data_IF_780547333650
#
_entry.id   IF_780547333650
#
_cell.length_a   1.000
_cell.length_b   1.000
_cell.length_c   1.000
_cell.angle_alpha   90.00
_cell.angle_beta   90.00
_cell.angle_gamma   90.00
#
_symmetry.space_group_name_H-M   'P 1'
#
loop_
_entity.id
_entity.type
_entity.pdbx_description
1 polymer ?
#
# COMPACT_ATOMS: atom_id res chain seq x y z
N UNK A 1 3.62 5.70 -15.18
CA UNK A 1 2.82 6.31 -14.92
C UNK A 1 2.98 5.70 -13.33
N UNK A 2 3.37 6.78 -12.25
CA UNK A 2 2.95 6.43 -10.80
C UNK A 2 1.37 6.50 -10.47
N UNK A 3 0.82 5.80 -9.94
CA UNK A 3 -0.09 5.14 -9.24
C UNK A 3 0.14 5.72 -7.83
N UNK A 4 -0.99 7.19 -7.56
CA UNK A 4 -0.90 8.07 -5.99
C UNK A 4 -2.37 7.30 -5.97
N UNK A 5 -2.23 6.51 -4.73
CA UNK A 5 -4.03 6.65 -3.99
C UNK A 5 -3.87 7.33 -2.49
N UNK A 6 -5.01 8.08 -2.96
CA UNK A 6 -5.28 9.21 -1.99
C UNK A 6 -6.90 8.84 -0.76
N UNK A 7 -6.42 8.22 0.06
CA UNK A 7 -7.83 8.27 0.90
C UNK A 7 -7.63 9.27 2.24
N UNK A 8 -8.97 10.01 1.99
CA UNK A 8 -9.03 10.41 3.53
C UNK A 8 -10.29 9.85 4.37
N UNK A 9 -9.84 9.84 5.51
CA UNK A 9 -10.45 9.06 6.56
C UNK A 9 -11.17 10.00 7.71
N UNK A 10 -12.74 10.41 7.56
CA UNK A 10 -13.03 11.24 8.12
C UNK A 10 -13.73 11.25 9.79
N UNK A 11 -12.27 10.59 10.00
CA UNK A 11 -12.38 9.87 11.54
C UNK A 11 -11.04 9.91 12.48
N UNK A 12 -11.29 10.71 13.68
CA UNK A 12 -9.48 10.67 14.34
C UNK A 12 -9.42 9.32 14.93
N UNK A 13 -10.39 7.98 14.89
CA UNK A 13 -10.36 6.73 15.49
C UNK A 13 -9.22 5.75 14.49
N UNK A 14 -7.73 6.21 14.50
CA UNK A 14 -7.31 5.35 13.77
C UNK A 14 -6.94 4.00 13.97
N UNK A 15 -8.02 3.09 15.39
CA UNK A 15 -8.30 1.60 15.68
C UNK A 15 -9.00 1.79 14.21
N UNK A 16 -10.18 1.81 14.46
CA UNK A 16 -11.14 1.61 13.42
C UNK A 16 -10.53 1.74 11.80
N UNK A 17 -9.76 2.53 11.60
CA UNK A 17 -9.75 2.53 10.62
C UNK A 17 -8.10 1.65 9.99
N UNK A 18 -7.25 1.14 10.89
CA UNK A 18 -6.49 0.41 10.91
C UNK A 18 -7.29 -1.01 10.73
N UNK A 19 -8.52 -1.26 11.07
CA UNK A 19 -9.33 -2.47 11.38
C UNK A 19 -9.90 -2.68 9.96
N UNK A 20 -10.55 -1.65 9.86
CA UNK A 20 -10.72 -1.26 8.08
C UNK A 20 -10.22 -1.44 6.99
N UNK A 21 -8.66 -1.56 7.30
CA UNK A 21 -7.16 -1.49 6.41
C UNK A 21 -6.90 -3.14 6.00
N UNK A 22 -6.78 -3.79 7.44
CA UNK A 22 -6.97 -5.39 7.31
C UNK A 22 -8.01 -6.09 7.00
N UNK A 23 -9.56 -6.10 7.49
CA UNK A 23 -10.76 -6.75 7.05
C UNK A 23 -11.36 -6.14 5.81
N UNK A 24 -11.35 -5.41 5.35
CA UNK A 24 -12.14 -5.03 4.41
C UNK A 24 -11.85 -4.21 3.02
N UNK A 25 -10.72 -3.28 3.34
CA UNK A 25 -9.61 -2.58 2.36
C UNK A 25 -9.57 -3.96 1.30
N UNK A 26 -10.23 -3.82 0.05
CA UNK A 26 -9.54 -4.43 -1.14
C UNK A 26 -9.24 -4.06 -2.07
N UNK A 27 -8.04 -4.29 -2.55
CA UNK A 27 -7.03 -3.37 -3.59
C UNK A 27 -7.02 -4.43 -4.76
N UNK A 28 -8.12 -4.47 -6.07
CA UNK A 28 -7.76 -5.67 -6.98
C UNK A 28 -7.01 -6.06 -7.43
N UNK A 29 -6.01 -5.11 -7.50
CA UNK A 29 -4.49 -5.87 -8.44
C UNK A 29 -3.54 -5.86 -7.03
N UNK A 30 -3.40 -6.02 -5.94
CA UNK A 30 -2.46 -6.14 -5.33
C UNK A 30 -2.62 -7.45 -4.35
N UNK A 31 -1.25 -7.53 -4.03
CA UNK A 31 -1.26 -8.93 -3.26
C UNK A 31 -1.21 -8.33 -1.56
N UNK A 32 -2.30 -8.35 -0.77
CA UNK A 32 -2.74 -7.67 0.80
C UNK A 32 -2.00 -8.56 1.58
N UNK A 33 -0.84 -8.18 2.35
CA UNK A 33 -0.42 -8.16 3.70
C UNK A 33 -0.51 -7.37 4.95
N UNK A 34 -1.31 -8.21 5.87
CA UNK A 34 -1.31 -7.34 6.84
C UNK A 34 -0.39 -7.28 7.72
N UNK A 35 -0.26 -6.25 8.53
CA UNK A 35 0.78 -5.77 9.44
C UNK A 35 0.40 -5.19 10.71
N UNK A 36 0.92 -5.30 11.98
CA UNK A 36 0.49 -4.95 13.43
C UNK A 36 -0.21 -3.78 13.51
N UNK A 37 0.90 -2.60 12.65
CA UNK A 37 0.09 -1.22 12.33
C UNK A 37 -0.68 -0.54 11.10
N UNK A 38 -0.87 -1.92 9.91
CA UNK A 38 -1.43 -1.21 9.05
C UNK A 38 -1.57 -2.65 8.09
N UNK A 39 -1.17 -2.46 6.59
CA UNK A 39 -1.35 -2.88 5.44
C UNK A 39 -0.17 -2.92 4.66
N UNK A 40 0.60 -3.62 3.94
CA UNK A 40 1.38 -3.50 2.72
C UNK A 40 0.90 -4.70 1.44
N UNK A 41 0.75 -3.51 0.49
CA UNK A 41 0.37 -4.08 -0.47
C UNK A 41 1.34 -4.35 -1.28
N UNK A 42 2.06 -5.55 -2.00
CA UNK A 42 2.18 -5.98 -3.01
C UNK A 42 2.15 -5.74 -4.23
N UNK A 43 2.87 -5.03 -5.14
CA UNK A 43 2.26 -4.96 -6.28
C UNK A 43 2.86 -6.27 -7.09
N UNK A 44 1.89 -6.87 -8.14
CA UNK A 44 2.58 -8.16 -8.66
C UNK A 44 3.32 -7.21 -10.26
N UNK A 45 4.47 -8.04 -10.10
CA UNK A 45 5.66 -7.28 -11.40
C UNK A 45 4.88 -7.92 -12.30
N UNK A 46 4.34 -6.86 -12.90
CA UNK A 46 3.85 -6.73 -14.02
C UNK A 46 4.75 -6.25 -14.95
N UNK A 47 4.87 -7.54 -16.14
CA UNK A 47 6.00 -7.31 -16.88
C UNK A 47 5.30 -6.38 -17.60
N UNK A 48 5.50 -5.16 -17.98
CA UNK A 48 5.63 -3.90 -18.93
C UNK A 48 6.58 -3.17 -18.67
N UNK A 49 7.31 -3.32 -19.90
CA UNK A 49 8.67 -2.39 -20.43
C UNK A 49 8.47 -1.11 -19.60
N UNK A 50 9.10 -0.49 -18.75
CA UNK A 50 9.04 0.94 -18.30
C UNK A 50 11.02 0.50 -18.49
N UNK A 51 11.52 1.19 -19.13
CA UNK A 51 13.02 1.68 -19.29
C UNK A 51 14.19 1.83 -18.07
N UNK A 52 15.14 0.68 -18.19
CA UNK A 52 15.91 0.64 -16.97
C UNK A 52 16.26 2.30 -16.29
N UNK A 53 16.05 2.15 -14.61
CA UNK A 53 16.46 3.57 -14.63
C UNK A 53 17.84 2.85 -13.60
N UNK A 54 18.91 2.96 -13.55
CA UNK A 54 19.60 2.40 -12.88
C UNK A 54 19.87 3.42 -11.45
N UNK A 55 19.05 2.69 -10.33
CA UNK A 55 19.11 3.13 -9.29
C UNK A 55 19.63 1.63 -8.25
N UNK A 56 20.36 1.81 -7.53
CA UNK A 56 21.06 0.67 -6.77
C UNK A 56 19.69 0.09 -5.44
N UNK A 57 19.71 -1.35 -5.62
CA UNK A 57 18.91 -1.96 -4.92
C UNK A 57 17.57 -2.12 -5.61
N UNK A 58 17.28 -3.35 -6.27
CA UNK A 58 16.47 -4.25 -6.74
C UNK A 58 15.28 -4.36 -5.92
N UNK A 59 14.38 -3.42 -4.96
CA UNK A 59 13.53 -3.63 -4.25
C UNK A 59 11.94 -3.51 -4.89
N UNK A 60 11.33 -4.87 -4.51
CA UNK A 60 9.82 -5.00 -5.41
C UNK A 60 8.68 -4.28 -5.38
N UNK A 61 8.35 -3.59 -6.31
CA UNK A 61 7.73 -2.04 -6.09
C UNK A 61 6.20 -2.78 -4.84
N UNK A 62 6.02 -1.93 -3.70
CA UNK A 62 5.24 -2.39 -2.56
C UNK A 62 5.09 -1.09 -2.10
N UNK A 63 4.05 -0.37 -1.68
CA UNK A 63 2.77 0.16 -1.05
C UNK A 63 3.02 0.06 0.30
N UNK A 64 3.37 0.58 1.62
CA UNK A 64 3.07 0.53 2.62
C UNK A 64 2.49 1.64 3.47
N UNK A 65 0.99 1.01 3.83
CA UNK A 65 -0.07 2.26 4.62
C UNK A 65 0.41 1.79 5.65
N UNK A 66 0.13 2.34 6.98
CA UNK A 66 0.33 2.76 8.06
C UNK A 66 -0.55 3.95 8.63
N UNK A 67 -1.07 3.44 9.87
CA UNK A 67 -2.16 4.77 10.46
C UNK A 67 -1.27 5.44 11.23
N UNK A 68 -1.06 6.42 11.38
CA UNK A 68 -0.36 7.77 11.84
C UNK A 68 -1.55 8.87 12.70
N UNK A 69 -1.24 8.64 14.13
CA UNK A 69 -2.10 10.00 15.00
C UNK A 69 -1.19 10.89 15.34
N UNK A 70 -0.83 12.21 15.52
CA UNK A 70 -0.49 13.21 15.93
C UNK A 70 -0.37 12.89 17.42
#
# INVERSE_FOLDING_TARGET
MREILYIEIPTPDTTSVRRWLQTEFNYPTTAKQITSVGIRLKVPSATEKVAPIPESQTLPPSLTIFVWSV
#
